data_IF_952129060446
#
_entry.id   IF_952129060446
#
_cell.length_a   1.000
_cell.length_b   1.000
_cell.length_c   1.000
_cell.angle_alpha   90.00
_cell.angle_beta   90.00
_cell.angle_gamma   90.00
#
_symmetry.space_group_name_H-M   'P 1'
#
loop_
_entity.id
_entity.type
_entity.pdbx_description
1 polymer ?
#
# COMPACT_ATOMS: atom_id res chain seq x y z
N UNK A 1 22.22 -3.56 6.56
CA UNK A 1 21.02 -3.55 5.39
C UNK A 1 21.24 -5.06 5.11
N UNK A 2 20.37 -6.03 5.15
CA UNK A 2 20.48 -7.19 4.46
C UNK A 2 20.57 -7.22 3.27
N UNK A 3 21.38 -7.91 2.31
CA UNK A 3 21.31 -7.95 0.82
C UNK A 3 20.29 -8.60 0.11
N UNK A 4 19.47 -8.14 -0.77
CA UNK A 4 18.14 -8.81 -0.70
C UNK A 4 19.12 -10.63 -1.76
N UNK A 5 18.22 -11.62 -1.58
CA UNK A 5 18.77 -12.79 -1.91
C UNK A 5 18.64 -12.68 -3.40
N UNK A 6 20.15 -13.64 -3.68
CA UNK A 6 20.00 -13.61 -5.35
C UNK A 6 18.79 -14.89 -5.55
N UNK A 7 17.44 -14.15 -6.06
CA UNK A 7 16.82 -14.97 -6.70
C UNK A 7 17.15 -15.41 -8.22
N UNK A 8 16.82 -16.83 -8.35
CA UNK A 8 17.43 -17.01 -9.82
C UNK A 8 16.23 -16.92 -10.94
N UNK A 9 15.38 -16.97 -10.99
CA UNK A 9 13.85 -16.12 -11.86
C UNK A 9 14.40 -14.37 -11.84
N UNK A 10 14.43 -14.09 -12.66
CA UNK A 10 14.50 -12.35 -12.83
C UNK A 10 12.66 -12.14 -12.26
N UNK A 11 11.57 -12.65 -12.38
CA UNK A 11 10.42 -12.31 -12.32
C UNK A 11 10.26 -12.62 -10.52
N UNK A 12 11.45 -13.24 -9.96
CA UNK A 12 11.26 -13.23 -8.44
C UNK A 12 11.85 -12.26 -7.93
N UNK A 13 12.29 -10.94 -8.89
CA UNK A 13 13.22 -9.91 -8.06
C UNK A 13 12.51 -8.85 -7.49
N UNK A 14 10.96 -9.13 -7.23
CA UNK A 14 9.65 -8.40 -7.06
C UNK A 14 8.98 -7.79 -8.22
N UNK A 15 8.19 -8.15 -8.92
CA UNK A 15 7.71 -7.39 -9.88
C UNK A 15 7.43 -5.85 -8.94
N UNK A 16 8.38 -5.12 -9.46
CA UNK A 16 8.44 -3.53 -9.46
C UNK A 16 6.92 -3.04 -8.96
N UNK A 17 7.22 -2.02 -8.03
CA UNK A 17 5.72 -1.42 -7.69
C UNK A 17 5.37 -0.51 -8.87
N UNK A 18 5.84 -0.65 -9.87
CA UNK A 18 5.47 0.55 -10.93
C UNK A 18 4.93 -0.52 -12.33
N UNK A 19 5.22 -2.26 -11.89
CA UNK A 19 4.79 -3.15 -12.83
C UNK A 19 3.69 -3.43 -12.19
N UNK A 20 3.21 -3.67 -10.61
CA UNK A 20 1.92 -4.07 -10.10
C UNK A 20 0.76 -2.70 -9.87
N UNK A 21 1.45 -1.58 -9.45
CA UNK A 21 0.85 -0.38 -9.53
C UNK A 21 0.99 0.29 -10.89
N UNK A 22 0.38 0.06 -11.81
CA UNK A 22 -0.12 1.19 -13.28
C UNK A 22 0.14 2.95 -12.26
N UNK A 23 0.78 3.06 -11.61
CA UNK A 23 0.45 4.17 -11.41
C UNK A 23 1.92 4.84 -10.46
N UNK A 24 2.99 5.93 -11.07
CA UNK A 24 4.17 6.01 -10.37
C UNK A 24 3.82 6.78 -8.55
N UNK A 25 4.89 6.66 -7.73
CA UNK A 25 4.48 7.71 -6.81
C UNK A 25 3.70 8.86 -6.72
N UNK A 26 4.13 9.80 -7.84
CA UNK A 26 3.79 11.00 -8.62
C UNK A 26 1.64 10.63 -8.62
N UNK A 27 1.67 10.08 -9.07
CA UNK A 27 0.56 9.59 -9.45
C UNK A 27 -0.58 8.94 -8.47
N UNK A 28 -0.02 8.30 -6.96
CA UNK A 28 -0.38 7.94 -5.79
C UNK A 28 -0.94 9.21 -4.75
N UNK A 29 0.30 10.44 -4.95
CA UNK A 29 0.37 11.35 -4.67
C UNK A 29 -1.64 12.67 -5.29
N UNK A 30 -1.21 12.68 -6.24
CA UNK A 30 -2.33 13.18 -7.22
C UNK A 30 -3.53 12.47 -6.87
N UNK A 31 -3.58 10.92 -6.77
CA UNK A 31 -4.69 10.39 -6.57
C UNK A 31 -5.37 10.91 -5.05
N UNK A 32 -4.26 10.62 -4.27
CA UNK A 32 -4.44 11.46 -2.39
C UNK A 32 -5.42 12.83 -2.72
N UNK A 33 -4.36 13.14 -3.26
CA UNK A 33 -4.83 15.22 -3.24
C UNK A 33 -6.48 14.87 -4.22
N UNK A 34 -7.10 14.12 -5.40
CA UNK A 34 -8.46 14.02 -5.77
C UNK A 34 -9.37 13.17 -4.94
N UNK A 35 -8.79 12.56 -4.01
CA UNK A 35 -9.85 11.65 -3.24
C UNK A 35 -9.68 13.22 -2.18
N UNK A 36 -8.88 13.78 -1.36
CA UNK A 36 -8.91 14.90 -0.29
C UNK A 36 -9.84 15.89 -0.88
N UNK A 37 -9.71 16.33 -2.39
CA UNK A 37 -10.86 17.18 -2.97
C UNK A 37 -12.09 16.53 -2.96
N UNK A 38 -12.69 15.51 -3.44
CA UNK A 38 -13.69 15.01 -4.00
C UNK A 38 -14.59 14.82 -2.21
N UNK A 39 -13.60 14.23 -0.87
CA UNK A 39 -14.11 14.58 0.30
C UNK A 39 -14.48 15.44 0.81
N UNK A 40 -14.12 17.07 0.27
CA UNK A 40 -14.18 18.21 0.59
C UNK A 40 -15.62 18.55 0.45
N UNK A 41 -15.83 18.03 -1.39
CA UNK A 41 -17.20 18.81 -2.77
C UNK A 41 -18.30 17.64 -2.06
N UNK A 42 -18.12 16.37 -1.50
CA UNK A 42 -19.06 15.55 -0.81
C UNK A 42 -19.45 15.78 0.31
N UNK A 43 -18.40 15.45 1.31
CA UNK A 43 -18.99 15.43 2.88
C UNK A 43 -18.38 14.38 3.15
N UNK A 44 -18.15 13.06 2.11
CA UNK A 44 -17.30 11.84 2.65
C UNK A 44 -16.34 11.82 3.22
N UNK A 45 -15.99 11.07 4.02
CA UNK A 45 -14.65 10.57 4.67
C UNK A 45 -13.60 10.14 3.39
N UNK A 46 -12.84 10.22 3.47
CA UNK A 46 -11.62 9.86 2.75
C UNK A 46 -11.65 8.58 2.39
N UNK A 47 -12.06 7.87 3.35
CA UNK A 47 -11.97 6.62 3.54
C UNK A 47 -12.56 5.67 2.79
N UNK A 48 -14.05 6.27 2.56
CA UNK A 48 -15.19 6.21 2.26
C UNK A 48 -15.33 5.83 1.13
N UNK A 49 -14.69 7.18 0.49
CA UNK A 49 -14.33 6.96 -1.11
C UNK A 49 -13.54 6.50 -1.56
N UNK A 50 -12.50 5.97 -0.52
CA UNK A 50 -10.99 5.26 -1.34
C UNK A 50 -11.95 3.21 -1.09
N UNK A 51 -12.75 3.35 -0.50
CA UNK A 51 -13.11 1.61 -0.48
C UNK A 51 -14.96 1.67 -1.42
N UNK A 52 -15.04 2.99 -1.60
CA UNK A 52 -15.88 3.16 -2.98
C UNK A 52 -14.71 2.54 -4.63
N UNK A 53 -14.44 3.77 -4.43
CA UNK A 53 -13.40 3.55 -5.20
C UNK A 53 -12.49 1.81 -5.09
N UNK A 54 -11.42 1.10 -5.38
CA UNK A 54 -11.10 -0.33 -4.71
C UNK A 54 -12.14 -1.51 -5.11
N UNK A 55 -13.88 -0.95 -5.19
CA UNK A 55 -14.46 -1.67 -5.24
C UNK A 55 -14.82 -2.36 -3.71
N UNK A 56 -14.47 -2.46 -2.78
CA UNK A 56 -14.63 -2.44 -1.37
C UNK A 56 -15.49 -1.95 -0.45
N UNK A 57 -16.18 -1.56 -1.15
CA UNK A 57 -17.47 -0.99 0.18
C UNK A 57 -18.58 -1.83 0.75
N UNK A 58 -18.73 -3.26 0.78
CA UNK A 58 -19.44 -4.07 1.31
C UNK A 58 -20.22 -3.69 2.39
N UNK A 59 -21.52 -2.73 2.17
CA UNK A 59 -22.19 -2.98 3.16
C UNK A 59 -21.94 -1.52 3.96
N UNK A 60 -20.74 -0.47 3.90
CA UNK A 60 -20.48 -0.11 5.03
C UNK A 60 -20.35 1.77 3.91
N UNK A 61 -20.94 1.73 2.92
CA UNK A 61 -21.20 2.71 2.41
C UNK A 61 -23.09 2.59 1.58
N UNK A 62 -24.16 3.34 1.72
CA UNK A 62 -25.20 2.41 1.23
C UNK A 62 -24.70 2.60 -0.66
N UNK A 63 -25.98 1.93 -1.17
CA UNK A 63 -25.84 1.79 -2.81
C UNK A 63 -25.76 2.66 -3.06
N UNK A 64 -26.86 3.66 -2.91
CA UNK A 64 -26.98 5.11 -3.65
C UNK A 64 -25.84 5.65 -3.34
N UNK A 65 -25.35 5.62 -2.31
CA UNK A 65 -24.44 6.78 -2.23
C UNK A 65 -22.68 6.27 -2.54
N UNK A 66 -23.35 4.94 -2.69
CA UNK A 66 -21.75 4.23 -3.82
C UNK A 66 -22.14 4.39 -5.22
N UNK A 67 -22.98 4.60 -5.60
CA UNK A 67 -23.62 5.10 -6.92
C UNK A 67 -22.89 6.92 -7.43
N UNK A 68 -23.26 7.44 -6.69
CA UNK A 68 -23.02 8.81 -6.92
C UNK A 68 -21.37 9.38 -6.26
N UNK A 69 -21.14 8.51 -5.46
CA UNK A 69 -19.09 8.44 -5.51
C UNK A 69 -18.85 7.42 -6.29
N UNK A 70 -19.26 6.89 -7.19
CA UNK A 70 -18.44 6.54 -8.31
C UNK A 70 -18.65 7.28 -9.43
N UNK A 71 -19.59 7.98 -9.99
CA UNK A 71 -19.45 9.18 -10.92
C UNK A 71 -18.71 9.79 -10.72
N UNK A 72 -18.82 10.48 -9.55
CA UNK A 72 -17.82 11.59 -8.86
C UNK A 72 -16.14 11.10 -9.41
N UNK A 73 -16.01 9.85 -9.10
CA UNK A 73 -14.74 9.30 -8.67
C UNK A 73 -14.09 8.70 -10.54
N UNK A 74 -15.58 8.39 -11.54
CA UNK A 74 -15.13 9.07 -12.61
C UNK A 74 -14.44 10.14 -13.19
N UNK A 75 -15.43 11.18 -12.85
CA UNK A 75 -15.31 12.53 -13.34
C UNK A 75 -14.08 12.99 -12.77
N UNK A 76 -13.68 12.67 -11.96
CA UNK A 76 -12.11 13.23 -11.29
C UNK A 76 -10.99 12.23 -11.56
N UNK A 77 -11.44 10.99 -12.56
CA UNK A 77 -10.67 10.21 -12.99
C UNK A 77 -9.54 9.71 -11.86
N UNK A 78 -10.52 9.38 -10.79
CA UNK A 78 -9.84 8.43 -9.58
C UNK A 78 -10.68 7.41 -9.69
N UNK A 79 -10.47 6.51 -11.26
CA UNK A 79 -10.83 5.14 -11.37
C UNK A 79 -10.19 4.31 -10.52
N UNK A 80 -10.98 3.10 -10.15
CA UNK A 80 -10.93 2.08 -9.74
C UNK A 80 -9.84 1.38 -10.30
N UNK A 81 -8.87 0.61 -9.74
CA UNK A 81 -7.77 -0.74 -10.48
C UNK A 81 -6.28 -0.43 -11.10
N UNK A 82 -5.85 -0.06 -10.05
CA UNK A 82 -4.28 -0.81 -10.43
C UNK A 82 -3.90 -1.40 -8.60
N UNK A 83 -5.17 -2.21 -8.16
CA UNK A 83 -4.86 -3.38 -7.63
C UNK A 83 -5.10 -4.28 -8.81
N UNK A 84 -4.00 -5.28 -9.30
CA UNK A 84 -4.17 -6.29 -9.81
C UNK A 84 -5.83 -7.15 -9.87
N UNK A 85 -6.11 -7.50 -11.04
CA UNK A 85 -7.46 -7.90 -11.30
C UNK A 85 -7.41 -8.89 -10.48
N UNK A 86 -8.75 -9.46 -10.21
CA UNK A 86 -9.02 -10.94 -9.70
C UNK A 86 -8.56 -11.42 -10.03
N UNK A 87 -8.69 -11.71 -11.60
CA UNK A 87 -8.11 -12.82 -12.85
C UNK A 87 -6.49 -12.68 -12.59
N UNK A 88 -6.15 -11.79 -12.50
CA UNK A 88 -4.60 -11.53 -12.88
C UNK A 88 -4.23 -11.54 -11.46
N UNK A 89 -4.51 -11.84 -10.23
CA UNK A 89 -4.02 -12.31 -9.31
C UNK A 89 -3.59 -13.84 -9.01
N UNK A 90 -5.13 -14.38 -9.83
CA UNK A 90 -5.02 -16.02 -9.96
C UNK A 90 -3.97 -16.65 -10.60
N UNK A 91 -3.40 -15.66 -12.44
CA UNK A 91 -2.54 -16.02 -12.76
C UNK A 91 -1.02 -15.95 -11.87
N UNK A 92 -0.81 -14.95 -11.55
CA UNK A 92 0.53 -14.44 -10.20
C UNK A 92 0.57 -15.73 -9.70
N UNK A 93 -0.23 -16.27 -8.23
CA UNK A 93 -0.39 -17.47 -7.89
C UNK A 93 -0.07 -18.68 -8.44
N UNK A 94 -0.74 -18.94 -9.65
CA UNK A 94 -0.25 -19.79 -10.37
C UNK A 94 1.55 -19.93 -10.95
N UNK A 95 1.60 -18.82 -10.85
CA UNK A 95 3.40 -18.78 -11.71
C UNK A 95 4.17 -18.74 -10.21
N UNK A 96 3.58 -18.47 -8.86
CA UNK A 96 4.29 -18.64 -7.48
C UNK A 96 4.61 -20.06 -7.03
N UNK A 97 3.00 -20.77 -7.49
CA UNK A 97 2.76 -22.10 -6.93
C UNK A 97 4.09 -22.96 -7.60
N UNK A 98 4.46 -22.72 -8.26
CA UNK A 98 5.76 -23.83 -9.54
C UNK A 98 7.10 -22.99 -9.16
N UNK A 99 7.44 -21.75 -8.40
CA UNK A 99 8.61 -20.70 -8.58
C UNK A 99 9.42 -21.79 -7.12
N UNK A 100 10.46 -22.01 -7.36
CA UNK A 100 11.85 -22.75 -6.69
C UNK A 100 12.42 -21.73 -5.32
N UNK A 101 12.13 -20.75 -5.80
CA UNK A 101 12.83 -19.42 -4.86
C UNK A 101 11.34 -18.97 -3.86
N UNK A 102 10.30 -19.45 -3.98
CA UNK A 102 9.09 -18.99 -3.38
C UNK A 102 9.10 -18.97 -1.80
N UNK A 103 9.64 -19.68 -0.81
CA UNK A 103 9.91 -19.18 0.00
C UNK A 103 10.50 -18.28 0.69
N UNK A 104 11.76 -18.19 -0.08
CA UNK A 104 12.88 -16.82 0.10
C UNK A 104 12.17 -15.66 -0.34
N UNK A 105 11.89 -15.32 -1.70
CA UNK A 105 10.36 -14.52 -1.75
C UNK A 105 9.59 -14.10 -1.19
N UNK A 106 8.84 -15.40 -0.11
CA UNK A 106 7.79 -15.08 0.49
C UNK A 106 8.22 -14.30 2.21
N UNK A 107 9.44 -15.11 2.39
CA UNK A 107 9.72 -14.29 3.19
C UNK A 107 10.90 -13.04 3.41
N UNK A 108 11.55 -12.52 2.40
CA UNK A 108 11.85 -11.45 2.29
C UNK A 108 10.98 -10.46 1.98
N UNK A 109 9.89 -11.00 0.93
CA UNK A 109 8.55 -9.66 1.20
C UNK A 109 7.98 -9.50 2.20
N UNK A 110 7.72 -10.39 3.29
CA UNK A 110 7.42 -10.49 4.71
C UNK A 110 8.20 -9.52 5.52
N UNK A 111 9.46 -9.56 5.76
CA UNK A 111 10.16 -8.64 6.32
C UNK A 111 10.66 -7.32 5.98
N UNK A 112 10.57 -7.21 4.75
CA UNK A 112 11.63 -6.56 4.31
C UNK A 112 10.74 -5.53 2.65
N UNK A 113 9.48 -5.52 2.33
CA UNK A 113 8.95 -5.23 1.20
C UNK A 113 7.52 -4.64 2.01
N UNK A 114 6.83 -3.25 1.95
CA UNK A 114 5.90 -3.54 2.57
C UNK A 114 4.95 -3.12 0.84
N UNK A 115 5.20 -3.54 -0.28
CA UNK A 115 4.07 -3.02 -1.50
C UNK A 115 4.94 -4.50 -2.68
N UNK A 116 4.03 -4.45 -3.43
CA UNK A 116 4.25 -5.30 -4.51
C UNK A 116 3.75 -6.61 -4.35
N UNK A 117 4.30 -7.48 -5.14
CA UNK A 117 3.74 -8.81 -5.48
C UNK A 117 5.08 -9.87 -4.57
N UNK A 118 4.91 -10.42 -3.67
CA UNK A 118 6.15 -11.80 -3.45
C UNK A 118 6.03 -12.34 -2.83
N UNK A 119 6.28 -13.96 -2.94
CA UNK A 119 5.91 -15.12 -2.61
C UNK A 119 4.19 -15.57 -2.85
N UNK A 120 3.84 -15.10 -4.11
CA UNK A 120 2.14 -15.21 -4.21
C UNK A 120 1.41 -14.39 -3.63
N UNK A 121 1.94 -13.24 -2.87
CA UNK A 121 0.95 -12.55 -2.03
C UNK A 121 1.36 -10.59 -2.47
N UNK A 122 0.08 -10.43 -2.34
CA UNK A 122 -0.13 -9.23 -2.28
C UNK A 122 0.69 -8.06 -1.03
N UNK A 123 0.65 -6.64 -0.75
CA UNK A 123 1.03 -5.95 0.12
C UNK A 123 0.16 -5.93 1.60
N UNK A 124 -0.89 -5.86 0.57
CA UNK A 124 -1.81 -5.96 1.97
C UNK A 124 -2.42 -7.70 2.52
N UNK A 125 -1.96 -8.30 2.10
CA UNK A 125 -2.31 -9.70 2.53
C UNK A 125 -0.80 -9.49 3.52
N UNK A 126 0.44 -9.46 2.62
CA UNK A 126 1.78 -9.36 4.07
C UNK A 126 1.24 -8.42 5.24
N UNK A 127 0.62 -7.26 5.20
CA UNK A 127 0.66 -6.57 6.32
C UNK A 127 -0.59 -7.46 7.25
N UNK A 128 -1.62 -8.28 6.54
CA UNK A 128 -2.44 -9.17 7.12
C UNK A 128 -1.77 -10.11 8.40
N UNK A 129 -0.70 -10.25 7.48
CA UNK A 129 0.46 -11.52 8.10
C UNK A 129 1.17 -10.74 9.06
N UNK A 130 1.58 -9.91 8.99
CA UNK A 130 2.66 -9.32 9.95
C UNK A 130 2.14 -9.17 11.10
N UNK A 131 0.92 -8.37 11.15
CA UNK A 131 0.01 -7.93 12.01
C UNK A 131 -0.30 -9.41 12.92
N UNK A 132 -0.55 -10.55 12.68
CA UNK A 132 -0.63 -11.98 13.10
C UNK A 132 0.37 -12.36 13.43
N UNK A 133 1.22 -11.89 12.90
CA UNK A 133 3.08 -12.69 13.68
C UNK A 133 3.84 -11.61 14.48
N UNK A 134 3.35 -10.25 14.12
CA UNK A 134 4.12 -9.47 15.37
C UNK A 134 5.02 -9.15 14.50
N UNK A 135 5.14 -9.14 12.97
CA UNK A 135 6.87 -8.77 12.33
C UNK A 135 6.41 -7.29 12.20
N UNK A 136 8.18 -6.69 12.68
CA UNK A 136 7.95 -4.98 12.43
C UNK A 136 9.00 -5.07 10.94
N UNK A 137 8.55 -4.58 10.12
CA UNK A 137 9.27 -4.65 8.37
C UNK A 137 10.05 -3.60 8.67
N UNK A 138 11.58 -3.63 8.77
CA UNK A 138 12.91 -3.20 8.21
C UNK A 138 13.07 -2.98 6.27
N UNK A 139 12.74 -1.59 6.39
CA UNK A 139 12.57 -1.43 4.87
C UNK A 139 14.07 -1.54 4.40
N UNK A 140 14.75 -1.68 3.11
CA UNK A 140 15.83 -1.96 2.93
C UNK A 140 15.79 -0.36 1.71
N UNK A 141 16.09 0.84 2.46
CA UNK A 141 16.61 1.83 1.80
C UNK A 141 15.87 3.22 3.13
N UNK A 142 15.12 2.93 4.32
CA UNK A 142 14.82 4.17 5.37
C UNK A 142 15.90 4.53 5.64
N UNK A 143 17.32 4.00 6.26
CA UNK A 143 17.92 4.79 6.57
C UNK A 143 18.59 6.21 6.12
N UNK A 144 18.08 6.43 5.44
CA UNK A 144 18.39 7.66 4.74
C UNK A 144 17.85 8.94 5.62
N UNK A 145 16.64 8.66 6.09
CA UNK A 145 15.85 9.63 6.67
C UNK A 145 15.95 9.69 8.44
N UNK A 146 16.74 9.00 8.84
CA UNK A 146 16.52 8.89 10.57
C UNK A 146 18.49 9.15 11.24
N UNK A 147 19.17 10.04 10.12
CA UNK A 147 20.53 10.62 10.45
C UNK A 147 20.53 11.98 10.55
N UNK A 148 18.95 13.01 10.32
CA UNK A 148 18.89 14.06 10.60
C UNK A 148 17.97 14.02 12.04
N UNK A 149 18.69 13.92 12.84
CA UNK A 149 17.63 14.25 14.07
C UNK A 149 17.14 15.32 14.50
N UNK A 150 15.75 15.45 14.75
CA UNK A 150 14.56 16.14 15.25
C UNK A 150 15.30 16.51 16.94
N UNK A 151 16.31 17.52 16.70
CA UNK A 151 16.50 18.08 17.95
C UNK A 151 15.16 18.64 18.31
N UNK A 152 14.09 18.15 18.61
CA UNK A 152 13.10 19.01 19.54
C UNK A 152 13.79 18.61 21.25
N UNK A 153 14.64 19.34 21.40
CA UNK A 153 15.27 19.91 22.69
C UNK A 153 14.43 21.00 23.07
N UNK A 154 13.48 20.20 24.53
CA UNK A 154 13.23 21.14 25.73
C UNK A 154 11.84 21.90 24.98
N UNK A 155 10.65 21.50 25.32
CA UNK A 155 9.68 21.81 25.71
C UNK A 155 9.98 22.36 26.88
N UNK A 156 10.41 23.62 27.48
CA UNK A 156 10.07 24.18 28.85
C UNK A 156 9.22 24.42 29.71
N UNK A 157 9.31 23.49 30.41
CA UNK A 157 8.00 23.39 31.83
C UNK A 157 8.28 24.64 32.51
N UNK A 158 7.86 25.93 32.69
CA UNK A 158 7.52 27.04 33.19
C UNK A 158 7.97 26.85 34.84
N UNK A 159 8.40 27.17 35.08
CA UNK A 159 8.68 27.37 37.43
C UNK A 159 7.31 27.90 37.53
N UNK A 160 6.69 27.45 38.13
CA UNK A 160 5.43 28.25 39.04
C UNK A 160 5.61 28.95 40.20
N UNK A 161 5.85 29.93 39.87
CA UNK A 161 5.54 30.81 41.13
C UNK A 161 5.04 30.67 42.60
N UNK A 162 5.48 29.64 43.67
CA UNK A 162 5.07 30.29 44.75
C UNK A 162 6.58 31.13 45.71
#
# INVERSE_FOLDING_TARGET
MAPQPRFTDPACRGLNIDTFYNHTYEERDERAAKVQKIAELTGYAPRSITEVSNGNYAGRVKEEDANYLREILEYYGVTTNVELSGEMRKEYRKMCSGCPDFEACFDWGLNHEKHGWWGGTTGGERDQLRKKMNIIVEEPGSGMYQLFGTTSETRSFGLRDE
#
